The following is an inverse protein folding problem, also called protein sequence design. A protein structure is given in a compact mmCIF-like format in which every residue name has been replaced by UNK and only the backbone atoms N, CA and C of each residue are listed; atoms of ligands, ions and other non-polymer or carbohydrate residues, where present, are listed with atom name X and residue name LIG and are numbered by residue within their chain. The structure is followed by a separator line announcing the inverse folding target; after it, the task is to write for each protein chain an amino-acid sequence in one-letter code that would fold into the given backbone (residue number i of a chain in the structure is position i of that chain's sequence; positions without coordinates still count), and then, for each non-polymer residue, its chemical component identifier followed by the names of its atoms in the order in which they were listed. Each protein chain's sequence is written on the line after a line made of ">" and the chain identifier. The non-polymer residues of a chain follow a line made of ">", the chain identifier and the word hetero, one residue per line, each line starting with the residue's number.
data_IF_192078620091
#
_entry.id   IF_192078620091
#
_cell.length_a   1.000
_cell.length_b   1.000
_cell.length_c   1.000
_cell.angle_alpha   90.00
_cell.angle_beta   90.00
_cell.angle_gamma   90.00
#
_symmetry.space_group_name_H-M   'P 1'
#
loop_
_entity.id
_entity.type
_entity.pdbx_description
1 polymer ?
#
# COMPACT_ATOMS: atom_id res chain seq x y z
N UNK A 1 13.38 -12.78 -20.48
CA UNK A 1 13.17 -12.12 -18.92
C UNK A 1 11.70 -11.55 -18.49
N UNK A 2 10.82 -11.78 -17.77
CA UNK A 2 9.51 -11.43 -17.84
C UNK A 2 9.57 -10.19 -16.63
N UNK A 3 9.22 -9.12 -16.81
CA UNK A 3 9.11 -8.03 -16.44
C UNK A 3 8.58 -8.03 -15.21
N UNK A 4 8.53 -7.57 -14.00
CA UNK A 4 8.06 -7.32 -13.06
C UNK A 4 6.55 -6.34 -12.94
N UNK A 5 5.56 -6.97 -13.02
CA UNK A 5 4.50 -5.66 -13.31
C UNK A 5 4.86 -4.81 -11.99
N UNK A 6 4.34 -3.02 -12.30
CA UNK A 6 4.21 -2.02 -11.58
C UNK A 6 3.15 -2.17 -10.99
N UNK A 7 2.97 -1.96 -9.82
CA UNK A 7 2.18 -2.51 -8.37
C UNK A 7 0.96 -1.25 -9.03
N UNK A 8 1.30 -0.07 -9.06
CA UNK A 8 0.38 0.98 -9.44
C UNK A 8 -0.04 1.00 -11.04
N UNK A 9 0.67 0.50 -11.71
CA UNK A 9 -0.20 -0.19 -12.73
C UNK A 9 -1.11 -0.71 -13.04
N UNK A 10 -0.59 -1.88 -12.33
CA UNK A 10 -1.73 -3.66 -11.87
C UNK A 10 -3.05 -2.64 -11.68
N UNK A 11 -2.71 -2.14 -10.67
CA UNK A 11 -3.85 -1.52 -9.77
C UNK A 11 -4.95 -0.79 -10.43
N UNK A 12 -4.23 0.39 -11.13
CA UNK A 12 -4.99 1.05 -11.75
C UNK A 12 -5.67 0.27 -13.21
N UNK A 13 -4.47 -0.52 -13.74
CA UNK A 13 -5.72 -1.40 -14.64
C UNK A 13 -6.77 -2.05 -14.17
N UNK A 14 -6.57 -2.99 -13.25
CA UNK A 14 -7.69 -3.33 -12.33
C UNK A 14 -8.90 -2.80 -12.25
N UNK A 15 -8.87 -1.68 -11.65
CA UNK A 15 -9.83 -0.63 -11.17
C UNK A 15 -10.37 0.47 -12.10
N UNK A 16 -9.50 0.52 -12.96
CA UNK A 16 -9.69 1.69 -13.93
C UNK A 16 -10.67 2.14 -15.07
N UNK A 17 -11.63 0.76 -15.36
CA UNK A 17 -12.36 0.68 -15.92
C UNK A 17 -14.24 1.04 -15.23
N UNK A 18 -13.47 0.86 -13.99
CA UNK A 18 -14.87 1.20 -12.92
C UNK A 18 -14.62 2.86 -12.06
N UNK A 19 -13.80 3.13 -11.93
CA UNK A 19 -13.34 4.30 -11.03
C UNK A 19 -12.31 5.12 -11.53
N UNK A 20 -12.41 6.53 -11.31
CA UNK A 20 -11.78 7.94 -11.72
C UNK A 20 -10.76 8.02 -10.88
N UNK A 21 -9.60 7.76 -11.10
CA UNK A 21 -8.49 8.49 -10.36
C UNK A 21 -7.70 9.68 -10.62
N UNK A 22 -8.19 10.60 -9.74
CA UNK A 22 -7.20 12.03 -9.49
C UNK A 22 -6.41 11.48 -8.54
N UNK A 23 -5.05 12.42 -9.38
CA UNK A 23 -3.82 12.40 -8.84
C UNK A 23 -3.40 13.54 -7.48
N UNK A 24 -3.10 13.20 -6.40
CA UNK A 24 -3.14 14.48 -5.59
C UNK A 24 -1.25 14.79 -5.69
N UNK A 25 -1.28 15.99 -5.46
CA UNK A 25 0.05 16.64 -5.28
C UNK A 25 0.22 16.63 -3.50
N UNK A 26 1.35 15.96 -3.48
CA UNK A 26 1.77 16.12 -2.66
C UNK A 26 3.22 16.40 -2.05
N UNK A 27 3.38 17.68 -2.94
CA UNK A 27 5.03 18.37 -2.97
C UNK A 27 6.20 17.83 -2.15
N UNK A 28 6.91 18.13 -1.65
CA UNK A 28 8.26 17.33 -1.43
C UNK A 28 7.95 15.77 -0.61
N UNK A 29 7.44 15.78 -0.01
CA UNK A 29 7.25 14.51 0.05
C UNK A 29 6.80 13.24 -0.97
N UNK A 30 6.37 13.75 -1.94
CA UNK A 30 6.66 12.93 -3.41
C UNK A 30 7.79 12.42 -3.42
N UNK A 31 9.00 13.31 -2.92
CA UNK A 31 10.23 12.16 -3.58
C UNK A 31 11.17 12.13 -2.20
N UNK A 32 11.53 11.45 -1.35
CA UNK A 32 12.50 12.19 -0.34
C UNK A 32 13.59 10.80 -0.45
N UNK A 33 14.49 11.30 -0.19
CA UNK A 33 16.06 10.84 -0.32
C UNK A 33 17.02 10.71 1.00
N UNK A 34 17.54 10.05 1.22
CA UNK A 34 18.17 10.03 2.36
C UNK A 34 19.33 8.68 2.99
N UNK A 35 20.42 8.52 3.04
CA UNK A 35 21.64 7.68 3.30
C UNK A 35 21.31 6.48 2.40
N UNK A 36 21.53 7.09 0.69
CA UNK A 36 21.51 6.12 -0.14
C UNK A 36 20.14 5.29 -0.61
N UNK A 37 19.33 6.15 0.17
CA UNK A 37 17.62 5.01 0.00
C UNK A 37 16.34 6.53 -0.52
N UNK A 38 16.30 6.20 -1.75
CA UNK A 38 15.43 6.97 -2.26
C UNK A 38 14.22 6.38 -2.42
N UNK A 39 12.73 7.15 -1.56
CA UNK A 39 11.52 7.07 -2.07
C UNK A 39 11.03 7.65 -2.38
N UNK A 40 9.62 7.24 -3.93
CA UNK A 40 9.07 8.19 -4.77
C UNK A 40 7.82 7.83 -4.21
N UNK A 41 6.64 8.70 -3.81
CA UNK A 41 5.62 8.67 -3.84
C UNK A 41 4.23 8.96 -4.74
N UNK A 42 3.17 8.41 -5.02
CA UNK A 42 2.40 8.71 -5.42
C UNK A 42 0.83 8.53 -4.67
N UNK A 43 0.02 9.93 -4.77
CA UNK A 43 -1.28 9.38 -3.84
C UNK A 43 -2.18 9.62 -4.95
N UNK A 44 -3.51 9.02 -5.12
CA UNK A 44 -4.75 9.19 -5.55
C UNK A 44 -6.36 9.16 -5.41
N UNK A 45 -7.21 9.93 -5.36
CA UNK A 45 -8.47 9.85 -4.42
C UNK A 45 -8.57 8.70 -5.97
N UNK A 46 -9.31 8.05 -5.28
CA UNK A 46 -10.48 6.55 -6.11
C UNK A 46 -11.90 7.47 -6.01
N UNK A 47 -12.34 8.28 -7.04
CA UNK A 47 -13.95 8.76 -7.01
C UNK A 47 -14.71 7.59 -6.61
N UNK A 48 -15.31 7.87 -5.52
CA UNK A 48 -16.66 6.47 -4.85
C UNK A 48 -15.78 5.54 -4.24
N UNK A 49 -15.02 5.92 -4.24
CA UNK A 49 -14.40 4.48 -3.72
C UNK A 49 -13.19 4.86 -1.88
N UNK A 50 -12.40 5.81 -2.60
CA UNK A 50 -11.49 6.05 -1.09
C UNK A 50 -9.83 6.90 -1.63
N UNK A 51 -8.72 5.75 -1.35
CA UNK A 51 -7.87 6.74 -1.14
C UNK A 51 -6.93 5.33 -2.19
N UNK A 52 -5.91 5.72 -2.62
CA UNK A 52 -4.56 4.78 -3.21
C UNK A 52 -3.57 5.61 -3.19
N UNK A 53 -2.03 4.75 -2.78
CA UNK A 53 -1.13 5.40 -2.42
C UNK A 53 -0.33 3.79 -3.22
N UNK A 54 0.73 4.69 -4.05
CA UNK A 54 1.54 4.20 -4.86
C UNK A 54 3.20 4.55 -3.58
N UNK A 55 3.84 3.20 -3.10
CA UNK A 55 5.47 3.75 -3.36
C UNK A 55 6.26 2.93 -3.33
N UNK A 56 7.37 4.05 -4.54
CA UNK A 56 8.58 2.63 -5.08
C UNK A 56 9.64 3.18 -4.01
N UNK A 57 10.56 2.58 -3.34
CA UNK A 57 11.47 2.14 -3.06
C UNK A 57 13.10 2.09 -3.78
N UNK A 58 13.94 2.74 -3.79
CA UNK A 58 15.25 2.29 -4.35
C UNK A 58 16.31 2.04 -2.99
N UNK A 59 17.22 1.36 -2.79
CA UNK A 59 18.29 1.60 -2.03
C UNK A 59 19.40 0.62 -1.91
N UNK A 60 20.49 0.96 -1.86
CA UNK A 60 22.08 0.23 -2.15
C UNK A 60 21.90 0.36 -3.44
N UNK A 61 22.30 1.43 -4.19
CA UNK A 61 22.19 2.16 -5.51
C UNK A 61 21.10 1.07 -6.47
N UNK A 62 20.11 0.76 -6.32
CA UNK A 62 19.37 0.20 -6.87
C UNK A 62 19.35 -1.85 -6.69
N UNK A 63 20.00 -2.06 -5.80
CA UNK A 63 20.62 -3.15 -5.42
C UNK A 63 18.87 -3.68 -4.89
N UNK A 64 18.47 -2.68 -4.18
CA UNK A 64 16.96 -2.86 -2.94
C UNK A 64 15.84 -2.47 -3.93
N UNK A 65 15.21 -3.04 -4.86
CA UNK A 65 13.72 -2.01 -5.31
C UNK A 65 12.57 -2.87 -4.31
N UNK A 66 11.74 -1.87 -3.58
CA UNK A 66 10.13 -2.01 -3.27
C UNK A 66 9.07 -1.42 -4.19
N UNK A 67 8.12 -2.05 -4.23
CA UNK A 67 6.81 -1.42 -4.87
C UNK A 67 5.66 -1.39 -3.43
N UNK A 68 5.30 -0.83 -2.97
CA UNK A 68 3.94 -0.86 -2.37
C UNK A 68 3.02 0.24 -2.87
N UNK A 69 1.52 -0.78 -2.84
CA UNK A 69 0.37 -0.31 -3.26
C UNK A 69 -0.50 -0.45 -1.92
N UNK A 70 -0.91 0.48 -1.76
CA UNK A 70 -2.14 0.81 -0.42
C UNK A 70 -3.63 1.04 -0.92
N UNK A 71 -4.54 0.14 -0.72
CA UNK A 71 -5.41 0.87 -1.04
C UNK A 71 -6.50 1.11 0.18
N UNK A 72 -7.29 2.18 0.50
CA UNK A 72 -7.84 2.53 1.46
C UNK A 72 -9.51 2.88 1.08
N UNK A 73 -10.39 2.39 1.37
CA UNK A 73 -11.49 1.95 1.36
C UNK A 73 -12.20 3.23 2.21
N UNK A 74 -12.52 4.22 1.74
CA UNK A 74 -13.35 4.85 2.74
C UNK A 74 -15.40 4.67 2.49
N UNK A 75 -15.82 4.75 1.40
CA UNK A 75 -16.82 4.80 0.99
C UNK A 75 -17.32 3.22 1.11
N UNK A 76 -16.89 2.34 1.40
CA UNK A 76 -17.17 0.88 1.10
C UNK A 76 -17.02 -0.15 2.49
N UNK A 77 -17.82 -1.07 2.51
CA UNK A 77 -17.39 -1.79 3.73
C UNK A 77 -16.09 -2.92 3.27
N UNK A 78 -14.81 -2.72 3.03
CA UNK A 78 -14.12 -3.39 2.36
C UNK A 78 -12.84 -3.20 3.16
N UNK A 79 -11.67 -4.24 3.55
CA UNK A 79 -10.67 -4.36 4.28
C UNK A 79 -9.66 -3.17 3.56
N UNK A 80 -8.41 -2.86 4.47
CA UNK A 80 -7.47 -2.56 3.13
C UNK A 80 -6.95 -3.60 2.68
N UNK A 81 -6.01 -2.97 1.52
CA UNK A 81 -5.47 -3.66 0.76
C UNK A 81 -3.75 -3.34 1.12
N UNK A 82 -2.73 -3.57 1.42
CA UNK A 82 -1.81 -3.83 0.90
C UNK A 82 -0.54 -4.74 -0.07
N UNK A 83 0.08 -4.40 -1.20
CA UNK A 83 0.86 -5.17 -2.01
C UNK A 83 2.10 -4.47 -1.71
N UNK A 84 2.80 -5.42 -1.53
CA UNK A 84 4.41 -5.28 -1.48
C UNK A 84 5.13 -6.18 -2.03
N UNK A 85 5.83 -5.72 -2.99
CA UNK A 85 7.09 -6.74 -4.39
C UNK A 85 8.30 -5.87 -3.57
N UNK A 86 9.49 -6.70 -3.40
CA UNK A 86 10.28 -6.54 -2.58
C UNK A 86 11.54 -7.42 -3.59
N UNK A 87 12.66 -6.54 -4.23
CA UNK A 87 13.51 -7.15 -5.02
C UNK A 87 15.22 -7.14 -4.37
N UNK A 88 15.45 -7.88 -3.72
CA UNK A 88 16.90 -8.00 -3.58
C UNK A 88 17.83 -9.10 -3.49
N UNK A 89 19.14 -8.99 -3.61
CA UNK A 89 19.90 -10.03 -4.59
C UNK A 89 19.58 -10.79 -5.38
N UNK A 90 18.60 -10.95 -6.58
CA UNK A 90 18.26 -11.39 -7.12
C UNK A 90 17.23 -12.47 -6.36
N UNK A 91 16.54 -11.82 -5.52
CA UNK A 91 15.63 -12.59 -5.07
C UNK A 91 14.45 -11.56 -4.89
N UNK A 92 13.53 -12.60 -5.01
CA UNK A 92 11.31 -11.66 -5.27
C UNK A 92 10.91 -11.63 -4.06
N UNK A 93 10.16 -10.71 -3.21
CA UNK A 93 9.15 -11.35 -2.46
C UNK A 93 7.99 -10.69 -2.71
N UNK A 94 7.19 -11.57 -2.75
CA UNK A 94 5.56 -10.46 -2.79
C UNK A 94 4.53 -11.05 -1.47
N UNK A 95 3.79 -9.76 -1.36
CA UNK A 95 3.18 -9.83 0.37
C UNK A 95 1.89 -9.50 -0.56
N UNK A 96 0.97 -10.27 -0.42
CA UNK A 96 -0.40 -9.39 -0.20
C UNK A 96 -1.24 -9.15 1.06
N UNK A 97 -1.85 -8.66 1.54
CA UNK A 97 -2.44 -8.28 3.11
C UNK A 97 -3.62 -7.53 2.83
N UNK A 98 -4.64 -8.16 3.74
CA UNK A 98 -5.96 -7.49 3.94
C UNK A 98 -6.31 -7.11 5.70
N UNK A 99 -6.16 -6.45 5.81
CA UNK A 99 -6.55 -5.83 7.37
C UNK A 99 -7.66 -5.74 7.38
N UNK A 100 -8.73 -6.47 8.30
CA UNK A 100 -10.09 -5.96 8.82
C UNK A 100 -9.73 -4.18 9.90
N UNK A 101 -9.73 -2.82 8.96
CA UNK A 101 -9.85 -1.75 9.64
C UNK A 101 -10.83 -1.88 11.10
N UNK A 102 -11.72 -2.67 10.78
CA UNK A 102 -12.87 -2.06 11.77
C UNK A 102 -12.53 -3.13 13.19
N UNK A 103 -11.42 -3.48 12.98
CA UNK A 103 -11.06 -3.58 14.29
C UNK A 103 -11.32 -2.34 15.61
N UNK A 104 -11.49 -2.93 17.06
CA UNK A 104 -11.31 -1.86 17.76
C UNK A 104 -9.96 -1.46 18.27
N UNK A 105 -8.96 -2.31 18.01
CA UNK A 105 -7.57 -2.10 18.01
C UNK A 105 -6.88 -3.18 16.80
N UNK A 106 -5.78 -2.41 16.45
CA UNK A 106 -4.71 -2.63 16.07
C UNK A 106 -4.36 -4.26 16.25
N UNK A 107 -4.68 -5.27 15.62
CA UNK A 107 -4.76 -6.76 15.49
C UNK A 107 -4.09 -7.34 14.69
N UNK A 108 -2.95 -8.14 14.87
CA UNK A 108 -2.04 -8.87 13.13
C UNK A 108 -2.94 -10.03 13.25
N UNK A 109 -3.50 -10.45 13.94
CA UNK A 109 -4.28 -12.34 14.25
C UNK A 109 -5.46 -11.66 12.92
N UNK A 110 -5.91 -10.55 12.90
CA UNK A 110 -7.01 -10.65 12.21
C UNK A 110 -6.44 -10.25 10.24
N UNK A 111 -5.31 -10.11 9.95
CA UNK A 111 -4.45 -10.10 8.76
C UNK A 111 -4.96 -11.76 8.39
N UNK A 112 -5.35 -11.01 6.86
CA UNK A 112 -4.79 -11.84 6.13
C UNK A 112 -4.16 -11.69 5.17
N UNK A 113 -2.89 -12.52 5.24
CA UNK A 113 -1.78 -12.26 4.52
C UNK A 113 -1.40 -13.50 3.57
N UNK A 114 -0.70 -13.39 2.74
CA UNK A 114 -0.13 -14.03 1.17
C UNK A 114 1.39 -13.23 1.44
N UNK A 115 2.37 -14.40 1.53
CA UNK A 115 3.51 -14.01 1.83
C UNK A 115 4.66 -15.03 1.07
N UNK A 116 5.06 -14.94 -0.32
CA UNK A 116 6.14 -15.21 -0.78
C UNK A 116 7.75 -15.14 -1.42
N UNK A 117 7.94 -16.04 -1.28
CA UNK A 117 9.67 -15.42 -2.36
C UNK A 117 10.51 -16.15 -2.77
N UNK A 118 11.25 -16.12 -3.58
CA UNK A 118 11.83 -16.65 -4.82
C UNK A 118 13.11 -16.49 -5.72
N UNK A 119 13.01 -16.91 -6.37
CA UNK A 119 14.03 -16.63 -7.62
C UNK A 119 13.70 -17.06 -8.29
N UNK A 120 13.04 -15.84 -9.90
CA UNK A 120 12.51 -16.25 -10.91
C UNK A 120 10.78 -16.53 -11.05
N UNK A 121 10.36 -15.94 -9.79
CA UNK A 121 9.05 -16.49 -9.56
C UNK A 121 8.15 -15.05 -10.24
N UNK A 122 8.46 -13.89 -11.09
CA UNK A 122 8.15 -12.86 -10.73
C UNK A 122 6.92 -12.91 -12.39
N UNK A 123 6.21 -14.40 -12.90
CA UNK A 123 5.42 -14.68 -13.49
C UNK A 123 4.02 -14.81 -12.45
N UNK A 124 4.61 -16.03 -11.50
CA UNK A 124 3.72 -16.14 -10.89
C UNK A 124 3.40 -15.38 -9.97
N UNK A 125 4.23 -14.31 -8.99
CA UNK A 125 4.03 -13.18 -8.55
C UNK A 125 2.95 -12.08 -9.32
N UNK A 126 3.30 -11.90 -10.81
CA UNK A 126 2.47 -11.01 -11.25
C UNK A 126 0.68 -11.59 -11.38
N UNK A 127 0.79 -12.91 -11.20
CA UNK A 127 -0.30 -13.61 -11.69
C UNK A 127 -1.06 -13.66 -10.61
N UNK A 128 -0.63 -14.12 -9.09
CA UNK A 128 -0.99 -13.69 -7.62
C UNK A 128 -1.86 -12.28 -7.99
N UNK A 129 -0.89 -11.13 -7.79
CA UNK A 129 -1.53 -9.79 -7.87
C UNK A 129 -2.68 -9.46 -8.69
N UNK A 130 -2.29 -10.41 -9.74
CA UNK A 130 -3.47 -9.79 -10.85
C UNK A 130 -5.29 -10.84 -10.14
N UNK A 131 -4.93 -11.89 -9.72
CA UNK A 131 -5.77 -12.51 -9.24
C UNK A 131 -6.03 -11.52 -7.86
N UNK A 132 -5.26 -11.17 -6.78
CA UNK A 132 -5.84 -10.32 -5.94
C UNK A 132 -6.64 -9.16 -6.20
N UNK A 133 -6.08 -8.22 -6.72
CA UNK A 133 -6.84 -7.41 -7.39
C UNK A 133 -8.17 -7.37 -8.34
N UNK A 134 -8.39 -8.78 -9.05
CA UNK A 134 -9.79 -9.14 -9.83
C UNK A 134 -10.92 -9.47 -8.93
N UNK A 135 -10.40 -10.27 -7.49
CA UNK A 135 -11.34 -10.61 -6.20
C UNK A 135 -11.42 -9.51 -5.55
N UNK A 136 -10.83 -8.57 -5.34
CA UNK A 136 -10.90 -6.77 -4.23
C UNK A 136 -11.71 -5.96 -5.64
N UNK A 137 -11.71 -6.18 -6.89
CA UNK A 137 -12.29 -5.28 -7.82
C UNK A 137 -14.00 -6.15 -7.60
N UNK A 138 -14.25 -7.00 -7.65
CA UNK A 138 -15.38 -8.21 -7.61
C UNK A 138 -16.16 -7.46 -6.62
N UNK A 139 -15.35 -7.43 -5.36
CA UNK A 139 -15.97 -7.51 -4.01
C UNK A 139 -16.25 -6.25 -3.59
N UNK A 140 -15.75 -5.04 -4.48
CA UNK A 140 -16.36 -3.74 -4.65
C UNK A 140 -16.92 -3.65 -4.95
N UNK A 141 -17.73 -4.06 -6.24
CA UNK A 141 -18.85 -3.65 -6.94
C UNK A 141 -20.02 -4.23 -6.13
N UNK A 142 -19.99 -5.38 -4.84
CA UNK A 142 -21.42 -5.91 -4.38
C UNK A 142 -20.77 -5.22 -2.93
N UNK A 143 -19.56 -4.77 -2.45
CA UNK A 143 -19.80 -4.27 -0.99
C UNK A 143 -20.55 -2.74 -0.74
N UNK A 144 -21.09 -2.71 0.58
CA UNK A 144 -22.08 -2.18 1.09
C UNK A 144 -21.48 -0.45 1.37
N UNK A 145 -22.05 0.35 0.68
CA UNK A 145 -21.84 1.61 1.18
C UNK A 145 -21.83 2.04 2.39
N UNK A 146 -20.75 2.46 3.42
CA UNK A 146 -20.59 2.50 4.61
C UNK A 146 -20.71 4.55 5.00
N UNK A 147 -20.51 4.78 5.70
CA UNK A 147 -20.44 6.58 6.50
C UNK A 147 -18.82 6.41 6.33
N UNK A 148 -18.46 7.12 5.16
CA UNK A 148 -16.84 7.70 4.87
C UNK A 148 -15.88 8.46 6.08
N UNK A 149 -16.71 9.16 7.11
CA UNK A 149 -15.85 9.32 8.78
C UNK A 149 -15.47 8.18 9.59
N UNK A 150 -16.96 7.50 9.79
CA UNK A 150 -16.25 6.30 10.55
C UNK A 150 -15.45 5.28 10.03
N UNK A 151 -15.85 5.27 8.92
CA UNK A 151 -14.43 4.34 8.01
C UNK A 151 -12.84 4.84 8.13
N UNK A 152 -12.85 6.57 7.87
CA UNK A 152 -11.62 7.24 7.85
C UNK A 152 -11.20 7.47 9.26
N UNK A 153 -12.13 7.29 10.41
CA UNK A 153 -11.69 6.82 11.85
C UNK A 153 -11.29 5.45 12.29
N UNK A 154 -11.75 4.94 11.65
CA UNK A 154 -10.94 3.02 11.89
C UNK A 154 -9.61 3.12 11.20
N UNK A 155 -9.25 3.76 9.88
CA UNK A 155 -8.59 3.39 9.19
C UNK A 155 -7.46 4.23 10.01
N UNK A 156 -7.76 5.66 10.80
CA UNK A 156 -6.70 6.67 11.39
C UNK A 156 -6.15 5.77 12.51
N UNK A 157 -7.14 4.79 13.43
CA UNK A 157 -6.72 3.98 14.54
C UNK A 157 -5.28 2.77 14.18
N UNK A 158 -6.00 2.64 13.35
CA UNK A 158 -4.99 1.25 12.54
C UNK A 158 -3.19 1.80 12.15
N UNK A 159 -3.75 3.26 10.99
CA UNK A 159 -2.36 3.77 11.00
C UNK A 159 -1.63 4.10 12.30
N UNK A 160 -1.98 4.75 13.42
CA UNK A 160 -1.64 5.44 14.38
C UNK A 160 -1.00 4.00 14.97
N UNK A 161 -1.93 2.99 15.23
CA UNK A 161 -1.23 1.64 15.75
C UNK A 161 -0.33 0.97 15.01
N UNK A 162 -0.10 1.05 13.34
CA UNK A 162 1.54 0.40 13.10
C UNK A 162 2.39 1.57 13.89
N UNK A 163 2.22 2.90 13.43
CA UNK A 163 3.36 3.74 14.42
C UNK A 163 3.84 3.05 15.41
N UNK A 164 3.12 3.12 16.23
CA UNK A 164 3.12 2.83 17.65
C UNK A 164 3.78 1.26 18.30
N UNK A 165 3.20 0.42 17.13
CA UNK A 165 3.67 -1.24 17.21
C UNK A 165 5.46 -0.96 16.61
N UNK A 166 5.77 0.05 15.89
CA UNK A 166 7.28 -0.03 15.76
C UNK A 166 7.87 -0.76 15.20
N UNK A 167 7.00 -1.35 14.05
CA UNK A 167 7.37 -1.72 12.83
C UNK A 167 8.52 -2.19 12.46
N UNK A 168 9.13 -2.99 11.61
CA UNK A 168 10.70 -2.94 10.72
C UNK A 168 10.37 -1.74 10.00
N UNK A 169 9.43 -1.52 8.97
CA UNK A 169 8.90 -0.39 8.05
C UNK A 169 8.80 1.25 8.63
N UNK A 170 8.48 1.32 9.87
CA UNK A 170 8.03 2.44 10.75
C UNK A 170 9.54 3.12 11.27
N UNK A 171 10.76 1.64 11.61
CA UNK A 171 11.58 2.18 12.20
C UNK A 171 12.83 2.63 11.05
N UNK A 172 12.91 1.92 9.96
CA UNK A 172 12.99 2.74 8.98
C UNK A 172 12.98 3.83 8.26
N UNK A 173 11.43 4.37 8.19
CA UNK A 173 11.14 5.60 7.86
C UNK A 173 11.50 6.53 9.05
N UNK A 174 11.34 6.33 10.27
CA UNK A 174 12.12 7.17 11.24
C UNK A 174 13.51 7.22 11.62
N UNK A 175 14.22 6.11 11.21
CA UNK A 175 15.84 6.22 11.09
C UNK A 175 16.11 7.08 9.80
N UNK A 176 15.49 7.43 8.98
CA UNK A 176 15.38 8.33 7.55
C UNK A 176 15.33 9.29 7.26
N UNK A 177 14.15 9.78 7.57
CA UNK A 177 13.83 11.03 7.54
C UNK A 177 12.86 11.29 8.80
N UNK A 178 13.01 11.05 9.59
CA UNK A 178 12.68 11.43 11.29
C UNK A 178 11.40 10.66 11.60
N UNK A 179 10.85 11.76 12.37
CA UNK A 179 9.45 10.97 13.22
C UNK A 179 8.13 11.48 12.40
N UNK A 180 8.38 13.13 11.92
CA UNK A 180 7.20 13.67 11.88
C UNK A 180 6.87 13.34 10.29
N UNK A 181 7.70 13.11 9.48
CA UNK A 181 7.92 12.81 7.90
C UNK A 181 7.22 11.31 7.96
N UNK A 182 8.09 10.45 9.06
CA UNK A 182 7.31 8.97 8.97
C UNK A 182 5.82 9.03 9.47
N UNK A 183 5.24 9.64 9.98
CA UNK A 183 4.20 9.80 10.58
C UNK A 183 3.36 10.61 8.75
N UNK A 184 3.42 11.34 8.36
CA UNK A 184 3.29 11.95 7.61
C UNK A 184 3.04 11.09 6.05
N UNK A 185 4.03 9.80 6.50
CA UNK A 185 3.73 8.85 5.25
C UNK A 185 3.42 8.20 5.54
N UNK A 186 2.87 7.34 6.32
CA UNK A 186 2.09 6.37 7.62
C UNK A 186 0.99 6.78 7.08
N UNK A 187 0.49 7.58 8.07
CA UNK A 187 -1.19 8.08 8.16
C UNK A 187 -2.09 8.92 6.95
N UNK A 188 -0.85 9.89 6.29
CA UNK A 188 -1.68 10.79 5.41
C UNK A 188 -1.28 10.23 3.83
N UNK A 189 -0.02 9.68 3.95
CA UNK A 189 0.48 9.23 2.17
C UNK A 189 -0.07 8.24 1.95
N UNK A 190 0.23 6.95 2.78
CA UNK A 190 0.11 5.45 2.34
C UNK A 190 -1.59 5.45 2.98
N UNK A 191 -2.09 5.62 3.93
CA UNK A 191 -3.55 5.42 4.40
C UNK A 191 -4.75 6.59 4.11
N UNK A 192 -3.78 7.91 3.56
CA UNK A 192 -5.20 8.84 3.36
C UNK A 192 -6.03 9.88 4.50
N UNK A 193 -5.09 9.65 5.65
CA UNK A 193 -5.56 10.38 6.94
C UNK A 193 -4.72 11.67 6.96
N UNK A 194 -5.55 12.95 7.01
CA UNK A 194 -5.31 14.00 7.54
C UNK A 194 -5.64 14.38 8.32
#
# INVERSE_FOLDING_TARGET
>A
MANHTDLGEAVKKALGDAFLFEKIDIGSDAKLSAKGTTLETERYEIKGFGHLCILHMRAMMGMMKMETAVLASFEKELPLMNLDWVQAMGKETQIIEYYDDRAADFDQTLLQSFKENGKGKTDAFNQKVAEALDAFADRMKTAKTVDPKEKADCIKRYAEGLLEADGPAVRQMKKLFGEETARRLVCKHMYGID
#
